data_IF_478644078050
#
_entry.id   IF_478644078050
#
_cell.length_a   1.000
_cell.length_b   1.000
_cell.length_c   1.000
_cell.angle_alpha   90.00
_cell.angle_beta   90.00
_cell.angle_gamma   90.00
#
_symmetry.space_group_name_H-M   'P 1'
#
loop_
_entity.id
_entity.type
_entity.pdbx_description
1 polymer ?
#
# COMPACT_ATOMS: atom_id res chain seq x y z
N UNK A 1 -2.91 -10.34 6.70
CA UNK A 1 -4.03 -10.23 6.17
C UNK A 1 -5.21 -10.51 6.60
N UNK A 2 -5.19 -11.57 7.15
CA UNK A 2 -6.62 -12.00 8.07
C UNK A 2 -6.99 -10.63 9.47
N UNK A 3 -5.74 -10.36 10.05
CA UNK A 3 -5.62 -9.45 11.14
C UNK A 3 -5.92 -7.74 10.36
N UNK A 4 -5.54 -7.66 9.33
CA UNK A 4 -5.74 -6.61 8.36
C UNK A 4 -7.36 -5.92 8.50
N UNK A 5 -8.08 -7.55 7.86
CA UNK A 5 -9.41 -7.25 7.62
C UNK A 5 -10.40 -7.37 8.58
N UNK A 6 -9.64 -7.88 9.93
CA UNK A 6 -10.35 -7.79 11.30
C UNK A 6 -10.14 -6.89 11.86
N UNK A 7 -9.23 -5.69 12.35
CA UNK A 7 -8.72 -4.78 12.48
C UNK A 7 -9.64 -3.49 11.75
N UNK A 8 -9.82 -3.36 10.50
CA UNK A 8 -10.99 -2.59 9.54
C UNK A 8 -11.88 -2.82 9.77
N UNK A 9 -12.55 -3.85 9.21
CA UNK A 9 -13.82 -4.27 10.23
C UNK A 9 -14.57 -3.89 11.58
N UNK A 10 -13.67 -3.60 12.64
CA UNK A 10 -13.77 -3.11 13.80
C UNK A 10 -13.71 -1.69 14.14
N UNK A 11 -13.13 -1.19 13.14
CA UNK A 11 -13.01 0.20 12.46
C UNK A 11 -14.28 0.66 11.77
N UNK A 12 -15.44 -0.14 10.96
CA UNK A 12 -16.06 -0.03 10.13
C UNK A 12 -16.14 0.27 8.63
N UNK A 13 -14.88 -0.25 8.39
CA UNK A 13 -14.38 -0.54 6.88
C UNK A 13 -15.06 -1.99 6.57
N UNK A 14 -15.76 -1.74 5.68
CA UNK A 14 -16.53 -2.72 4.45
C UNK A 14 -15.45 -3.86 3.67
N UNK A 15 -14.20 -3.03 3.08
CA UNK A 15 -13.75 -3.51 1.72
C UNK A 15 -12.27 -3.10 1.74
N UNK A 16 -11.22 -3.17 0.52
CA UNK A 16 -10.00 -2.73 0.25
C UNK A 16 -10.09 -2.32 -0.56
N UNK A 17 -9.32 -1.39 -1.30
CA UNK A 17 -9.14 -1.13 -2.53
C UNK A 17 -7.86 -1.65 -2.58
N UNK A 18 -7.37 -2.65 -3.85
CA UNK A 18 -6.05 -3.40 -3.35
C UNK A 18 -5.09 -2.86 -4.63
N UNK A 19 -3.58 -2.27 -4.45
CA UNK A 19 -3.14 -1.66 -5.46
C UNK A 19 -2.76 -3.24 -6.44
N UNK A 20 -2.95 -3.10 -7.67
CA UNK A 20 -2.48 -4.73 -8.05
C UNK A 20 -1.75 -3.78 -9.46
N UNK A 21 -1.28 -4.79 -10.24
CA UNK A 21 -0.82 -5.00 -11.25
C UNK A 21 -0.55 -6.51 -11.91
N UNK A 22 -0.57 -7.56 -12.97
CA UNK A 22 -0.43 -8.55 -13.05
C UNK A 22 0.81 -8.84 -13.61
N UNK A 23 1.45 -9.59 -12.19
CA UNK A 23 3.04 -9.56 -11.90
C UNK A 23 2.71 -11.46 -10.68
N UNK A 24 3.08 -12.68 -10.65
CA UNK A 24 3.15 -13.88 -10.37
C UNK A 24 3.37 -13.31 -8.84
N UNK A 25 3.98 -12.46 -8.32
CA UNK A 25 3.83 -12.38 -6.78
C UNK A 25 2.51 -11.67 -6.36
N UNK A 26 2.09 -10.54 -6.95
CA UNK A 26 1.02 -10.11 -6.67
C UNK A 26 -0.18 -10.54 -7.10
N UNK A 27 -0.11 -11.57 -8.23
CA UNK A 27 -1.64 -12.49 -8.29
C UNK A 27 -1.62 -13.64 -7.22
N UNK A 28 -0.71 -14.09 -6.92
CA UNK A 28 -0.60 -15.30 -5.49
C UNK A 28 -1.32 -14.45 -4.32
N UNK A 29 -1.03 -12.88 -4.11
CA UNK A 29 -0.87 -12.57 -2.86
C UNK A 29 -2.52 -11.83 -2.83
N UNK A 30 -2.77 -11.18 -4.15
CA UNK A 30 -3.92 -11.20 -4.20
C UNK A 30 -5.00 -12.37 -4.11
N UNK A 31 -4.80 -13.14 -4.59
CA UNK A 31 -5.58 -14.69 -4.68
C UNK A 31 -5.93 -15.22 -2.61
N UNK A 32 -4.50 -15.06 -2.32
CA UNK A 32 -4.74 -15.32 -1.07
C UNK A 32 -5.78 -14.14 0.01
N UNK A 33 -5.81 -13.22 -0.77
CA UNK A 33 -6.36 -12.09 0.07
C UNK A 33 -8.17 -12.09 -0.66
N UNK A 34 -8.64 -12.51 -1.60
CA UNK A 34 -9.49 -12.92 -1.82
C UNK A 34 -10.46 -14.12 -1.03
N UNK A 35 -9.83 -15.02 -0.90
CA UNK A 35 -10.18 -16.22 -0.13
C UNK A 35 -10.33 -15.50 1.23
N UNK A 36 -9.56 -14.83 2.10
CA UNK A 36 -9.71 -14.58 3.38
C UNK A 36 -10.99 -13.31 3.41
N UNK A 37 -11.08 -12.69 2.06
CA UNK A 37 -11.81 -11.69 2.42
C UNK A 37 -13.58 -12.19 1.82
N UNK A 38 -13.74 -13.35 1.01
CA UNK A 38 -14.74 -14.14 1.35
C UNK A 38 -15.34 -14.54 2.36
N UNK A 39 -14.35 -15.51 3.04
CA UNK A 39 -14.57 -16.20 4.64
C UNK A 39 -14.82 -15.03 5.57
N UNK A 40 -14.32 -13.97 5.49
CA UNK A 40 -14.52 -13.08 6.59
C UNK A 40 -15.96 -11.84 6.21
N UNK A 41 -16.41 -12.26 4.66
CA UNK A 41 -17.21 -11.21 4.41
C UNK A 41 -17.10 -9.56 4.45
N UNK A 42 -16.04 -9.79 3.52
CA UNK A 42 -14.98 -8.39 3.22
C UNK A 42 -15.10 -8.50 1.75
N UNK A 43 -15.04 -6.86 1.26
CA UNK A 43 -15.24 -6.51 -0.45
C UNK A 43 -14.10 -6.49 -0.75
N UNK A 44 -13.50 -6.60 -1.72
CA UNK A 44 -12.64 -6.26 -2.40
C UNK A 44 -12.72 -5.26 -3.94
N UNK A 45 -11.80 -3.83 -3.79
CA UNK A 45 -11.30 -3.29 -5.49
C UNK A 45 -10.11 -3.37 -5.56
N UNK A 46 -10.11 -3.27 -7.19
CA UNK A 46 -8.98 -2.68 -7.91
C UNK A 46 -7.98 -1.78 -8.17
N UNK A 47 -7.12 -1.26 -7.89
CA UNK A 47 -6.86 0.20 -7.95
C UNK A 47 -5.65 -0.77 -9.03
N UNK A 48 -5.95 -0.21 -10.12
CA UNK A 48 -4.92 -1.12 -11.38
C UNK A 48 -3.85 -0.12 -11.37
N UNK A 49 -2.71 -0.47 -11.33
CA UNK A 49 -1.27 0.54 -11.61
C UNK A 49 -0.98 0.74 -13.11
N UNK A 50 -1.67 1.75 -13.84
CA UNK A 50 -1.43 1.97 -15.34
C UNK A 50 0.20 3.35 -15.26
N UNK A 51 1.03 3.52 -14.43
CA UNK A 51 1.74 4.36 -14.43
C UNK A 51 3.51 3.34 -13.87
N UNK A 52 4.31 3.42 -14.36
CA UNK A 52 5.35 2.71 -14.34
C UNK A 52 5.87 3.35 -13.13
N UNK A 53 7.41 3.18 -12.58
CA UNK A 53 8.01 4.19 -11.55
C UNK A 53 8.00 5.14 -11.43
N UNK A 54 8.55 5.76 -12.93
CA UNK A 54 9.08 7.36 -13.56
C UNK A 54 7.25 8.06 -13.40
N UNK A 55 6.64 7.38 -13.41
CA UNK A 55 4.98 7.99 -13.58
C UNK A 55 4.53 8.22 -14.90
N UNK A 56 5.39 6.94 -15.76
CA UNK A 56 5.13 6.99 -17.33
C UNK A 56 3.91 6.19 -17.46
N UNK A 57 2.57 6.27 -18.63
CA UNK A 57 1.97 5.23 -19.17
C UNK A 57 2.43 4.14 -19.55
N UNK A 58 2.44 2.95 -18.95
CA UNK A 58 2.57 1.89 -19.52
C UNK A 58 1.77 1.60 -20.59
N UNK A 59 2.01 0.79 -21.41
CA UNK A 59 1.77 0.11 -22.92
C UNK A 59 -0.03 -0.32 -22.33
N UNK A 60 -0.62 0.04 -23.61
CA UNK A 60 -2.18 0.19 -23.31
C UNK A 60 -2.45 -1.44 -23.45
N UNK A 61 -1.78 -1.75 -23.80
CA UNK A 61 -1.81 -3.39 -24.56
C UNK A 61 -2.03 -4.30 -23.16
N UNK A 62 -0.50 -4.19 -22.72
CA UNK A 62 -0.27 -4.07 -21.28
C UNK A 62 -1.45 -4.20 -20.23
N UNK A 63 -2.28 -2.71 -20.17
CA UNK A 63 -3.19 -2.91 -19.18
C UNK A 63 -4.39 -3.63 -19.49
N UNK A 64 -4.74 -3.60 -21.22
CA UNK A 64 -5.84 -4.82 -22.21
C UNK A 64 -5.95 -5.97 -20.61
N UNK A 65 -4.27 -6.54 -21.44
CA UNK A 65 -4.19 -7.95 -21.13
C UNK A 65 -3.93 -8.15 -19.82
N UNK A 66 -3.91 -6.92 -19.13
CA UNK A 66 -3.67 -7.55 -17.38
C UNK A 66 -5.06 -7.55 -16.62
N UNK A 67 -5.83 -6.65 -17.50
CA UNK A 67 -7.48 -6.81 -17.32
C UNK A 67 -8.27 -7.96 -17.83
N UNK A 68 -7.59 -8.48 -18.63
CA UNK A 68 -8.30 -9.84 -19.47
C UNK A 68 -8.39 -10.70 -18.62
N UNK A 69 -6.61 -10.90 -17.58
CA UNK A 69 -6.56 -12.04 -16.96
C UNK A 69 -7.34 -11.93 -15.95
N UNK A 70 -7.34 -10.35 -14.89
CA UNK A 70 -8.40 -10.57 -13.79
C UNK A 70 -9.57 -10.67 -14.17
N UNK A 71 -10.42 -10.17 -14.91
CA UNK A 71 -11.77 -11.00 -15.11
C UNK A 71 -11.63 -12.15 -15.69
N UNK A 72 -10.74 -12.87 -16.35
CA UNK A 72 -10.73 -14.72 -16.49
C UNK A 72 -10.56 -15.07 -15.24
N UNK A 73 -9.86 -14.61 -14.32
CA UNK A 73 -9.34 -15.09 -13.15
C UNK A 73 -10.42 -14.76 -11.76
N UNK A 74 -10.78 -13.86 -11.73
CA UNK A 74 -11.44 -13.37 -10.53
C UNK A 74 -12.88 -12.86 -10.87
N UNK A 75 -13.27 -12.21 -12.23
CA UNK A 75 -14.11 -11.35 -12.31
C UNK A 75 -15.96 -11.62 -11.70
N UNK A 76 -15.80 -12.92 -11.38
CA UNK A 76 -16.94 -13.55 -10.84
C UNK A 76 -16.75 -13.96 -9.29
N UNK A 77 -16.38 -13.35 -8.90
CA UNK A 77 -15.59 -13.82 -7.60
C UNK A 77 -16.29 -12.83 -6.53
N UNK A 78 -17.37 -13.56 -5.33
CA UNK A 78 -18.03 -12.79 -4.49
C UNK A 78 -17.23 -11.83 -3.82
N UNK A 79 -15.99 -11.65 -3.59
CA UNK A 79 -15.22 -10.78 -2.65
C UNK A 79 -15.22 -9.48 -3.67
N UNK A 80 -15.61 -9.68 -4.98
CA UNK A 80 -15.54 -8.09 -5.65
C UNK A 80 -17.21 -7.71 -6.28
N UNK A 81 -17.91 -8.27 -5.39
CA UNK A 81 -19.84 -8.24 -5.42
C UNK A 81 -19.80 -7.07 -4.65
N UNK A 82 -19.13 -5.61 -4.59
CA UNK A 82 -19.86 -4.60 -3.80
C UNK A 82 -20.95 -3.38 -4.63
N UNK A 83 -20.86 -3.55 -5.99
CA UNK A 83 -21.58 -3.03 -7.24
C UNK A 83 -21.94 -3.78 -7.81
N UNK A 84 -22.50 -5.56 -7.55
CA UNK A 84 -23.13 -5.89 -8.67
C UNK A 84 -22.09 -6.63 -9.95
N UNK A 85 -21.08 -5.96 -9.76
CA UNK A 85 -19.98 -6.70 -10.36
C UNK A 85 -18.38 -5.68 -10.32
N UNK A 86 -17.16 -6.58 -10.17
CA UNK A 86 -16.11 -6.38 -9.73
C UNK A 86 -15.54 -4.38 -10.43
N UNK A 87 -14.99 -3.73 -9.48
CA UNK A 87 -14.76 -2.64 -9.82
C UNK A 87 -13.56 -2.77 -9.97
N UNK A 88 -13.13 -1.85 -11.50
CA UNK A 88 -11.51 -1.56 -11.27
C UNK A 88 -11.08 0.18 -11.63
N UNK A 89 -10.33 0.51 -10.35
CA UNK A 89 -9.51 1.73 -10.58
C UNK A 89 -8.53 1.79 -11.05
N UNK A 90 -8.67 2.55 -12.57
CA UNK A 90 -7.63 2.77 -13.49
C UNK A 90 -6.62 3.76 -12.94
N UNK A 91 -5.61 3.77 -12.45
CA UNK A 91 -4.79 4.79 -11.63
C UNK A 91 -3.63 5.18 -13.04
N UNK A 92 -4.01 6.79 -13.23
CA UNK A 92 -2.90 7.57 -14.04
C UNK A 92 -4.06 7.75 -15.34
N UNK A 93 -5.05 7.51 -15.48
CA UNK A 93 -6.07 7.91 -17.21
C UNK A 93 -5.66 9.04 -17.27
N UNK A 94 -5.15 10.14 -16.63
CA UNK A 94 -4.68 11.36 -17.28
C UNK A 94 -3.72 11.50 -17.85
N UNK A 95 -2.87 10.35 -17.76
CA UNK A 95 -1.75 9.77 -18.80
C UNK A 95 -1.70 9.05 -20.24
N UNK A 96 -2.85 8.57 -20.21
CA UNK A 96 -3.20 8.42 -21.67
C UNK A 96 -4.51 9.09 -22.51
N UNK A 97 -4.06 8.54 -23.59
CA UNK A 97 -5.20 9.28 -24.64
C UNK A 97 -6.01 9.13 -24.79
N UNK A 98 -7.30 9.79 -25.25
CA UNK A 98 -8.69 9.08 -25.08
C UNK A 98 -9.19 7.99 -26.00
N UNK A 99 -8.39 7.81 -27.13
CA UNK A 99 -8.52 6.57 -27.72
C UNK A 99 -7.52 5.31 -27.09
N UNK A 100 -6.37 5.34 -26.55
CA UNK A 100 -5.87 4.44 -25.87
C UNK A 100 -6.69 4.02 -24.77
N UNK A 101 -7.48 4.69 -23.90
CA UNK A 101 -8.29 4.65 -22.84
C UNK A 101 -10.32 3.81 -23.39
N UNK A 102 -9.92 4.24 -24.90
CA UNK A 102 -11.30 3.79 -25.64
C UNK A 102 -11.21 2.49 -25.93
N UNK A 103 -9.66 2.09 -26.35
CA UNK A 103 -9.67 0.75 -26.44
C UNK A 103 -9.41 -0.32 -26.23
N UNK A 104 -9.56 -0.06 -24.72
CA UNK A 104 -9.40 -0.88 -23.07
C UNK A 104 -10.62 -0.93 -22.83
N UNK A 105 -11.75 0.08 -22.41
CA UNK A 105 -12.55 0.01 -21.54
C UNK A 105 -14.07 -0.20 -22.73
N UNK A 106 -14.14 -0.03 -24.24
CA UNK A 106 -14.93 -0.92 -24.66
C UNK A 106 -15.39 -2.46 -24.89
N UNK A 107 -13.53 -3.18 -23.87
CA UNK A 107 -13.53 -4.12 -24.08
C UNK A 107 -14.32 -5.18 -23.22
N UNK A 108 -14.39 -4.16 -22.06
CA UNK A 108 -14.56 -5.00 -20.95
C UNK A 108 -15.42 -4.42 -19.79
N UNK A 109 -16.15 -3.21 -20.06
CA UNK A 109 -17.22 -2.28 -19.29
C UNK A 109 -18.39 -3.39 -19.21
N UNK A 110 -18.78 -4.26 -20.31
CA UNK A 110 -20.07 -5.11 -19.43
C UNK A 110 -19.67 -6.07 -18.73
N UNK A 111 -18.52 -6.38 -18.14
CA UNK A 111 -17.61 -7.44 -17.65
C UNK A 111 -17.24 -6.78 -16.22
N UNK A 112 -16.79 -5.65 -15.95
CA UNK A 112 -16.25 -5.03 -15.38
C UNK A 112 -16.83 -3.01 -14.47
N UNK A 113 -16.84 -2.43 -13.67
CA UNK A 113 -17.06 -1.19 -13.71
C UNK A 113 -15.43 -0.77 -14.06
N UNK A 114 -15.21 0.05 -14.93
CA UNK A 114 -13.36 0.64 -15.31
C UNK A 114 -14.29 2.03 -14.42
N UNK A 115 -13.11 2.68 -13.27
CA UNK A 115 -13.10 3.77 -13.05
C UNK A 115 -12.21 4.48 -13.28
N UNK A 116 -12.24 5.92 -13.66
CA UNK A 116 -11.35 7.03 -14.25
C UNK A 116 -10.26 7.41 -12.44
N UNK A 117 -9.80 7.80 -12.47
CA UNK A 117 -8.75 8.52 -11.41
C UNK A 117 -8.52 9.99 -11.51
N UNK A 118 -9.11 10.84 -12.56
CA UNK A 118 -9.21 11.98 -12.65
C UNK A 118 -8.88 12.91 -11.44
N UNK A 119 -8.20 14.09 -11.98
CA UNK A 119 -7.90 14.76 -10.44
C UNK A 119 -8.91 15.75 -10.01
N UNK A 120 -9.56 16.70 -11.64
CA UNK A 120 -10.62 17.78 -11.69
C UNK A 120 -11.67 16.97 -12.56
N UNK A 121 -12.60 18.33 -12.64
CA UNK A 121 -13.76 17.98 -13.52
C UNK A 121 -13.33 17.95 -15.12
N UNK A 122 -12.52 18.70 -15.72
CA UNK A 122 -12.25 18.48 -17.23
C UNK A 122 -12.21 17.43 -17.39
N UNK A 123 -10.77 16.61 -16.18
CA UNK A 123 -10.11 15.07 -17.10
C UNK A 123 -11.43 14.60 -17.38
N UNK A 124 -12.16 14.71 -15.97
CA UNK A 124 -13.37 13.35 -15.85
C UNK A 124 -13.89 13.68 -17.10
N UNK A 125 -14.74 15.10 -17.36
CA UNK A 125 -15.45 15.55 -18.49
C UNK A 125 -15.05 14.75 -19.98
N UNK A 126 -13.41 14.73 -20.08
CA UNK A 126 -12.86 14.22 -21.24
C UNK A 126 -13.29 12.88 -21.13
N UNK A 127 -12.92 11.97 -20.44
CA UNK A 127 -13.47 10.58 -20.42
C UNK A 127 -15.14 10.01 -19.92
N UNK A 128 -15.75 11.27 -19.81
CA UNK A 128 -17.42 10.43 -18.93
C UNK A 128 -17.66 9.42 -20.06
N UNK A 129 -17.50 9.22 -21.32
CA UNK A 129 -18.63 8.16 -22.13
C UNK A 129 -17.79 7.04 -21.83
N UNK A 130 -16.33 7.09 -21.33
CA UNK A 130 -15.66 6.27 -21.77
C UNK A 130 -15.27 4.91 -20.44
N UNK A 131 -15.57 6.10 -19.08
CA UNK A 131 -15.95 5.36 -17.65
C UNK A 131 -16.95 5.23 -17.25
N UNK A 132 -17.05 4.24 -16.21
CA UNK A 132 -18.33 3.96 -15.20
C UNK A 132 -18.23 4.55 -13.94
N UNK A 133 -17.65 5.92 -13.76
CA UNK A 133 -17.24 6.72 -12.88
C UNK A 133 -15.91 7.50 -12.39
N UNK A 134 -15.55 7.47 -11.62
CA UNK A 134 -13.94 7.88 -10.90
C UNK A 134 -14.39 7.76 -9.56
N UNK A 135 -12.79 7.60 -9.38
CA UNK A 135 -11.76 6.99 -8.22
C UNK A 135 -11.15 8.47 -7.59
N UNK A 136 -11.34 9.67 -7.02
CA UNK A 136 -10.16 10.10 -6.85
C UNK A 136 -8.87 10.26 -6.20
N UNK A 137 -7.85 9.26 -6.31
CA UNK A 137 -7.23 9.01 -5.39
C UNK A 137 -6.25 10.91 -4.98
N UNK A 138 -6.54 10.90 -3.82
CA UNK A 138 -5.67 12.57 -3.70
C UNK A 138 -5.15 12.08 -1.97
N UNK A 139 -4.02 12.07 -2.14
CA UNK A 139 -3.37 11.21 -1.07
C UNK A 139 -3.42 12.55 0.47
N UNK A 140 -3.78 13.60 0.33
CA UNK A 140 -4.24 14.07 1.50
C UNK A 140 -4.28 15.50 0.74
N UNK A 141 -5.84 16.07 0.77
CA UNK A 141 -6.04 17.44 0.82
C UNK A 141 -5.36 18.25 1.84
N UNK A 142 -4.72 19.57 2.09
CA UNK A 142 -4.49 20.38 3.01
C UNK A 142 -5.71 20.94 3.19
N UNK A 143 -6.37 20.99 4.36
CA UNK A 143 -7.67 21.46 4.62
C UNK A 143 -7.69 23.09 4.96
N UNK A 144 -6.57 23.52 5.20
CA UNK A 144 -6.47 24.74 5.54
C UNK A 144 -5.93 25.82 4.69
N UNK A 145 -4.75 24.88 3.70
CA UNK A 145 -4.08 25.94 2.42
C UNK A 145 -4.73 26.11 1.19
N UNK A 146 -6.23 24.93 0.85
CA UNK A 146 -6.68 24.69 -0.15
C UNK A 146 -7.82 24.74 -0.21
N UNK A 147 -8.06 26.51 -0.20
CA UNK A 147 -10.05 27.10 -0.46
C UNK A 147 -10.48 25.66 -1.53
N UNK A 148 -11.69 25.63 -1.23
CA UNK A 148 -13.31 25.40 -2.52
C UNK A 148 -12.67 23.49 -2.62
N UNK A 149 -11.74 22.98 -1.51
CA UNK A 149 -11.67 21.77 -2.18
C UNK A 149 -13.03 20.59 -1.71
N UNK A 150 -14.28 21.24 -1.05
CA UNK A 150 -15.24 20.44 -0.30
C UNK A 150 -15.98 21.06 -2.21
N UNK A 151 -16.43 22.44 -2.49
CA UNK A 151 -16.75 22.55 -3.32
C UNK A 151 -16.30 21.87 -4.88
N UNK A 152 -14.76 21.37 -4.99
CA UNK A 152 -14.48 20.66 -5.91
C UNK A 152 -14.99 18.88 -5.67
N UNK A 153 -14.63 18.34 -4.74
CA UNK A 153 -15.62 17.08 -4.20
C UNK A 153 -16.66 16.87 -4.64
N UNK A 154 -17.39 17.88 -4.66
CA UNK A 154 -18.90 18.34 -4.77
C UNK A 154 -19.66 18.58 -6.35
N UNK A 155 -18.70 18.69 -7.07
CA UNK A 155 -18.88 19.24 -8.36
C UNK A 155 -18.46 17.70 -9.27
N UNK A 156 -16.92 17.50 -8.69
CA UNK A 156 -16.81 15.93 -9.29
C UNK A 156 -18.06 15.07 -8.77
N UNK A 157 -18.77 14.78 -7.64
CA UNK A 157 -20.00 13.94 -7.22
C UNK A 157 -20.77 14.24 -8.49
N UNK A 158 -21.51 15.46 -8.54
CA UNK A 158 -22.46 15.55 -9.43
C UNK A 158 -22.26 15.51 -10.70
N UNK A 159 -21.46 15.46 -11.09
CA UNK A 159 -20.33 15.40 -12.46
C UNK A 159 -20.75 13.49 -13.05
N UNK A 160 -20.11 12.97 -12.10
CA UNK A 160 -20.22 11.76 -12.00
C UNK A 160 -21.92 11.00 -12.38
N UNK A 161 -22.47 11.36 -11.02
CA UNK A 161 -23.70 11.11 -10.96
C UNK A 161 -24.80 11.24 -12.25
N UNK A 162 -24.49 12.82 -12.81
CA UNK A 162 -25.50 13.00 -13.97
C UNK A 162 -24.60 12.08 -15.12
N UNK A 163 -23.39 11.52 -15.06
CA UNK A 163 -23.90 10.34 -16.01
C UNK A 163 -23.61 8.67 -15.56
N UNK A 164 -24.18 8.85 -14.43
CA UNK A 164 -24.64 7.77 -13.60
C UNK A 164 -23.40 7.12 -13.52
N UNK A 165 -22.30 6.88 -13.34
CA UNK A 165 -21.40 6.80 -12.80
C UNK A 165 -21.28 6.46 -11.46
N UNK A 166 -20.01 5.60 -11.18
CA UNK A 166 -19.90 5.83 -9.14
C UNK A 166 -18.64 6.38 -9.31
N UNK A 167 -19.09 7.13 -7.92
CA UNK A 167 -18.17 8.33 -7.30
C UNK A 167 -17.16 8.06 -6.18
N UNK A 168 -16.43 7.05 -6.21
CA UNK A 168 -15.16 7.03 -4.91
C UNK A 168 -14.29 8.41 -4.51
N UNK A 169 -15.44 9.38 -3.21
CA UNK A 169 -14.42 10.40 -2.94
C UNK A 169 -13.84 9.97 -1.89
N UNK A 170 -12.33 10.38 -2.23
CA UNK A 170 -11.14 10.51 -0.56
C UNK A 170 -11.17 10.92 0.05
N UNK A 171 -10.65 10.55 1.08
CA UNK A 171 -10.20 10.92 2.79
C UNK A 171 -9.44 10.39 3.54
N UNK A 172 -8.61 10.96 3.69
CA UNK A 172 -6.96 11.05 4.44
C UNK A 172 -6.95 11.15 5.99
N UNK A 173 -6.10 10.89 6.49
CA UNK A 173 -5.73 11.21 7.98
C UNK A 173 -4.76 12.47 7.97
N UNK A 174 -3.82 12.57 6.91
CA UNK A 174 -2.46 13.48 6.56
C UNK A 174 -1.81 12.80 5.38
N UNK A 175 -0.64 13.58 5.51
CA UNK A 175 0.27 12.75 4.45
C UNK A 175 1.86 13.94 4.60
N UNK A 176 2.60 12.64 4.87
CA UNK A 176 4.18 13.33 5.05
C UNK A 176 4.99 12.83 3.94
N UNK A 177 5.84 13.12 2.82
CA UNK A 177 6.66 12.70 1.95
C UNK A 177 8.14 12.96 2.51
N UNK A 178 8.59 13.76 3.34
CA UNK A 178 9.76 14.52 3.88
C UNK A 178 10.97 12.98 4.04
N UNK A 179 10.62 11.77 4.10
CA UNK A 179 11.49 10.41 3.99
C UNK A 179 11.64 10.22 2.57
N UNK A 180 11.04 10.15 1.71
CA UNK A 180 10.95 9.85 0.53
C UNK A 180 11.39 11.20 -0.63
N UNK A 181 12.13 12.67 0.10
CA UNK A 181 12.78 13.00 -0.48
C UNK A 181 11.66 14.42 -1.12
N UNK A 182 9.97 14.14 -0.65
CA UNK A 182 9.36 14.83 -0.90
C UNK A 182 9.33 15.98 0.13
N UNK A 183 8.54 17.57 0.10
CA UNK A 183 8.32 18.64 1.05
C UNK A 183 6.82 18.54 1.23
N UNK A 184 5.98 18.67 0.54
CA UNK A 184 4.68 18.19 1.46
C UNK A 184 4.06 17.57 2.52
N UNK A 185 3.99 18.58 3.63
CA UNK A 185 3.09 17.82 4.85
C UNK A 185 1.71 18.12 4.76
N UNK A 186 0.98 17.53 5.06
CA UNK A 186 -0.31 17.68 6.03
C UNK A 186 -0.62 16.94 6.88
N UNK A 187 -0.61 17.47 8.52
CA UNK A 187 -0.80 17.59 9.31
C UNK A 187 -1.91 16.37 9.73
N UNK A 188 -1.82 15.53 10.83
CA UNK A 188 -2.88 14.74 11.50
C UNK A 188 -3.49 15.29 11.80
N UNK A 189 -3.07 16.27 12.95
CA UNK A 189 -3.90 17.02 14.01
C UNK A 189 -5.10 16.06 14.68
N UNK A 190 -3.86 15.18 15.21
CA UNK A 190 -4.95 14.27 16.48
C UNK A 190 -6.14 13.52 15.67
N UNK A 191 -6.44 13.48 14.94
CA UNK A 191 -7.83 13.44 13.55
C UNK A 191 -8.47 13.76 12.99
N UNK A 192 -7.98 15.34 13.56
CA UNK A 192 -9.14 16.47 13.22
C UNK A 192 -8.89 16.09 11.71
N UNK A 193 -7.85 16.50 11.00
CA UNK A 193 -7.45 16.29 9.38
C UNK A 193 -8.71 14.97 8.64
N UNK A 194 -8.36 14.13 9.06
CA UNK A 194 -9.12 13.04 9.10
C UNK A 194 -10.79 13.41 9.43
N UNK A 195 -11.13 13.55 9.97
CA UNK A 195 -12.62 14.27 10.36
C UNK A 195 -13.04 15.14 9.45
N UNK A 196 -12.39 15.91 9.13
CA UNK A 196 -12.61 17.72 7.50
C UNK A 196 -12.53 16.36 6.63
N UNK A 197 -11.69 15.73 5.78
CA UNK A 197 -11.50 14.99 5.07
C UNK A 197 -12.91 14.46 4.99
N UNK A 198 -13.25 13.19 6.16
CA UNK A 198 -14.53 12.51 5.45
C UNK A 198 -15.41 13.22 5.57
N UNK A 199 -15.93 14.67 6.12
CA UNK A 199 -17.03 14.97 5.83
C UNK A 199 -17.15 15.66 4.95
N UNK A 200 -15.70 16.40 3.89
CA UNK A 200 -15.94 16.65 2.88
C UNK A 200 -16.35 15.78 1.96
N UNK A 201 -15.72 14.50 2.06
CA UNK A 201 -15.89 13.32 0.89
C UNK A 201 -17.71 12.75 1.24
N UNK A 202 -18.09 13.25 2.19
CA UNK A 202 -19.61 12.36 2.34
C UNK A 202 -20.53 13.37 2.14
N UNK A 203 -20.00 14.65 2.05
CA UNK A 203 -20.88 15.98 1.67
C UNK A 203 -20.67 16.17 0.08
N UNK A 204 -20.14 15.41 -0.74
CA UNK A 204 -19.97 14.94 -1.96
C UNK A 204 -21.04 13.91 -2.71
N UNK A 205 -21.96 13.28 -1.58
CA UNK A 205 -22.93 11.87 -2.31
C UNK A 205 -22.14 11.14 -2.78
N UNK A 206 -20.98 10.33 -1.93
CA UNK A 206 -20.24 9.27 -2.80
C UNK A 206 -21.00 7.94 -2.68
N UNK A 207 -20.79 7.31 -3.14
CA UNK A 207 -20.75 5.78 -3.54
C UNK A 207 -20.52 4.78 -2.75
N UNK A 208 -18.76 5.38 -2.30
CA UNK A 208 -18.24 5.31 -1.15
C UNK A 208 -17.08 5.96 -0.58
N UNK A 209 -16.27 6.07 0.04
CA UNK A 209 -15.18 7.08 0.54
C UNK A 209 -13.89 5.85 0.38
N UNK A 210 -13.34 5.78 -0.56
CA UNK A 210 -11.67 6.07 -0.31
C UNK A 210 -10.97 6.45 0.74
N UNK A 211 -10.85 5.39 1.65
CA UNK A 211 -10.00 6.18 2.87
C UNK A 211 -8.11 5.91 1.98
N UNK A 212 -7.87 7.25 2.41
CA UNK A 212 -6.18 7.03 1.84
C UNK A 212 -5.52 7.42 2.80
N UNK A 213 -4.89 5.78 2.93
CA UNK A 213 -4.39 4.77 3.02
C UNK A 213 -4.55 4.17 4.21
N UNK A 214 -4.84 2.73 3.90
CA UNK A 214 -4.82 1.46 5.01
C UNK A 214 -2.98 1.79 5.16
N UNK A 215 -2.52 1.42 4.41
CA UNK A 215 -0.84 1.09 4.61
C UNK A 215 0.01 1.91 4.17
N UNK A 216 0.03 2.93 3.36
CA UNK A 216 1.07 3.74 2.76
C UNK A 216 1.98 4.38 3.46
N UNK A 217 3.01 3.55 4.22
CA UNK A 217 3.92 3.93 5.18
C UNK A 217 4.81 5.16 4.45
N UNK A 218 5.33 5.15 3.04
CA UNK A 218 6.30 5.49 3.01
C UNK A 218 5.91 7.32 2.74
N UNK A 219 4.52 7.91 2.34
CA UNK A 219 3.58 8.63 2.28
C UNK A 219 3.41 8.89 3.89
N UNK A 220 3.46 8.29 4.53
CA UNK A 220 2.65 8.16 6.27
C UNK A 220 1.54 8.97 6.15
N UNK A 221 0.87 8.56 5.24
CA UNK A 221 -0.63 8.23 4.74
C UNK A 221 -1.77 7.58 5.37
N UNK A 222 -0.98 6.14 5.70
CA UNK A 222 -1.51 4.96 6.54
C UNK A 222 -2.22 5.16 8.19
N UNK A 223 -3.41 5.01 8.10
CA UNK A 223 -4.49 4.21 9.19
C UNK A 223 -4.22 3.03 9.76
N UNK A 224 -3.54 2.08 9.26
CA UNK A 224 -3.29 0.97 9.85
C UNK A 224 -2.46 1.20 11.14
N UNK A 225 -2.64 0.51 12.65
CA UNK A 225 -2.20 0.50 13.58
C UNK A 225 -0.60 0.51 13.38
N UNK A 226 0.19 1.66 13.88
CA UNK A 226 1.67 1.45 13.80
C UNK A 226 2.29 2.02 14.96
N UNK A 227 3.54 1.85 14.91
CA UNK A 227 4.34 2.48 16.44
C UNK A 227 4.24 3.66 16.90
N UNK A 228 3.74 4.82 16.01
CA UNK A 228 3.94 5.91 15.78
C UNK A 228 2.53 6.63 16.80
N UNK A 229 1.60 5.76 15.98
CA UNK A 229 0.41 6.15 15.87
C UNK A 229 -0.90 5.34 16.93
N UNK A 230 -0.13 3.97 16.86
CA UNK A 230 -1.36 3.10 17.93
C UNK A 230 -2.44 2.81 17.09
N UNK A 231 -3.13 2.41 18.11
CA UNK A 231 -5.01 2.55 17.07
C UNK A 231 -5.58 3.73 16.81
N UNK A 232 -5.14 5.26 16.89
CA UNK A 232 -5.81 6.22 17.06
C UNK A 232 -6.20 6.51 15.73
N UNK A 233 -6.42 6.01 14.38
CA UNK A 233 -6.92 6.20 13.52
C UNK A 233 -8.04 5.75 13.07
N UNK A 234 -7.88 4.85 12.99
CA UNK A 234 -8.74 3.31 13.77
C UNK A 234 -10.13 3.51 14.92
N UNK A 235 -9.52 4.32 15.49
CA UNK A 235 -10.49 4.95 17.00
C UNK A 235 -11.31 6.10 16.12
N UNK A 236 -10.42 6.93 15.57
CA UNK A 236 -11.52 8.33 14.85
C UNK A 236 -12.44 7.67 14.01
N UNK A 237 -11.78 6.95 12.79
CA UNK A 237 -12.86 6.28 12.35
C UNK A 237 -13.90 5.57 12.96
N UNK A 238 -13.67 5.08 14.07
CA UNK A 238 -14.81 4.37 14.83
C UNK A 238 -15.88 5.54 15.59
N UNK A 239 -15.40 6.99 15.78
CA UNK A 239 -16.50 7.90 16.46
C UNK A 239 -16.95 8.68 15.57
N UNK A 240 -16.24 8.70 14.18
CA UNK A 240 -16.76 9.08 13.08
C UNK A 240 -18.15 8.16 12.42
N UNK A 241 -18.07 7.06 12.55
CA UNK A 241 -18.80 6.13 12.15
C UNK A 241 -20.10 5.35 13.44
N UNK A 242 -20.03 6.03 14.46
CA UNK A 242 -21.00 6.14 15.77
C UNK A 242 -20.25 4.15 16.44
N UNK A 243 -19.02 3.70 16.30
CA UNK A 243 -18.85 2.46 16.42
C UNK A 243 -17.92 2.48 18.06
N UNK A 244 -17.99 1.82 18.36
CA UNK A 244 -17.09 1.21 19.73
C UNK A 244 -15.73 1.02 19.27
N UNK A 245 -14.48 1.32 20.37
CA UNK A 245 -13.13 1.63 20.04
C UNK A 245 -12.65 0.29 19.93
N UNK A 246 -12.06 0.29 18.28
CA UNK A 246 -11.51 -0.72 17.33
C UNK A 246 -9.95 -1.81 18.84
N UNK A 247 -10.49 -2.83 19.49
CA UNK A 247 -9.47 -3.93 19.65
C UNK A 247 -8.39 -4.11 18.77
N UNK A 248 -7.17 -3.27 19.21
CA UNK A 248 -5.97 -4.10 18.39
C UNK A 248 -4.97 -4.64 19.00
N UNK A 249 -5.07 -5.23 19.97
CA UNK A 249 -3.89 -5.51 20.58
C UNK A 249 -2.71 -5.03 20.88
N UNK A 250 -1.94 -5.27 22.00
CA UNK A 250 -0.93 -4.71 22.07
C UNK A 250 0.24 -4.72 20.91
N UNK A 251 0.89 -4.11 20.63
CA UNK A 251 1.96 -4.25 19.68
C UNK A 251 3.04 -5.12 19.64
N UNK A 252 3.13 -5.69 20.69
CA UNK A 252 4.18 -6.80 21.64
C UNK A 252 4.12 -8.13 20.93
N UNK A 253 4.77 -8.20 20.11
CA UNK A 253 4.40 -9.84 19.61
C UNK A 253 5.42 -10.65 20.19
N UNK A 254 4.91 -10.74 21.42
CA UNK A 254 4.99 -11.46 22.56
C UNK A 254 3.87 -12.43 22.57
N UNK A 255 3.27 -13.00 21.37
CA UNK A 255 3.09 -14.19 20.94
C UNK A 255 4.13 -14.93 20.91
N UNK A 256 3.98 -16.20 22.30
CA UNK A 256 5.04 -16.82 22.30
C UNK A 256 5.02 -17.85 20.79
N UNK A 257 6.12 -17.78 19.77
CA UNK A 257 6.05 -18.87 18.83
C UNK A 257 5.64 -20.09 19.39
N UNK A 258 4.46 -20.71 18.94
CA UNK A 258 4.04 -22.32 19.20
C UNK A 258 5.25 -22.88 18.46
N UNK A 259 5.92 -22.94 19.67
CA UNK A 259 7.49 -23.51 19.55
C UNK A 259 7.35 -25.33 19.64
N UNK A 260 7.33 -25.67 18.39
CA UNK A 260 7.60 -27.14 17.96
C UNK A 260 8.48 -27.36 18.56
N UNK A 261 8.54 -28.16 19.89
CA UNK A 261 9.90 -28.81 20.65
C UNK A 261 10.76 -29.21 19.60
N UNK A 262 11.63 -28.46 19.45
CA UNK A 262 12.28 -29.43 17.83
C UNK A 262 14.05 -28.77 17.89
N UNK A 263 13.83 -27.32 17.55
CA UNK A 263 14.82 -26.37 16.78
C UNK A 263 15.95 -25.99 17.96
N UNK A 264 15.43 -25.48 18.94
CA UNK A 264 16.66 -24.82 19.90
C UNK A 264 17.96 -25.52 20.33
N UNK A 265 17.78 -26.99 20.58
CA UNK A 265 18.80 -27.42 21.43
C UNK A 265 19.40 -27.64 20.67
N UNK A 266 19.92 -28.30 19.18
CA UNK A 266 20.47 -28.13 18.21
C UNK A 266 21.59 -27.18 17.94
N UNK A 267 20.93 -26.14 18.23
CA UNK A 267 21.45 -24.62 17.48
C UNK A 267 22.08 -24.40 18.73
N UNK A 268 21.70 -24.19 19.61
CA UNK A 268 22.63 -24.37 21.13
C UNK A 268 23.91 -25.40 20.69
N UNK A 269 23.66 -26.41 20.84
CA UNK A 269 24.50 -27.16 20.73
C UNK A 269 25.88 -27.02 19.66
N UNK A 270 25.39 -26.62 18.42
CA UNK A 270 26.27 -26.03 17.88
C UNK A 270 26.98 -25.21 17.67
N UNK A 271 26.49 -24.01 18.53
CA UNK A 271 27.27 -22.55 18.87
C UNK A 271 28.25 -23.03 20.09
N UNK A 272 27.96 -24.12 20.74
CA UNK A 272 29.11 -24.47 21.79
C UNK A 272 30.18 -24.88 21.08
N UNK A 273 29.85 -26.06 20.00
CA UNK A 273 30.86 -27.21 19.23
C UNK A 273 31.65 -25.50 18.51
N UNK A 274 31.28 -24.34 18.21
CA UNK A 274 32.21 -23.55 17.01
C UNK A 274 32.85 -23.10 18.23
N UNK A 275 32.01 -22.37 19.43
CA UNK A 275 32.99 -21.49 20.60
C UNK A 275 34.59 -22.75 21.06
N UNK A 276 34.00 -23.53 20.98
CA UNK A 276 35.00 -24.94 21.89
C UNK A 276 36.34 -25.21 20.29
N UNK A 277 35.77 -24.92 19.34
CA UNK A 277 36.61 -25.42 17.94
C UNK A 277 37.81 -23.92 17.66
N UNK A 278 36.86 -22.54 18.22
CA UNK A 278 37.39 -21.69 18.05
C UNK A 278 38.74 -21.50 19.04
N UNK A 279 38.37 -21.74 20.09
CA UNK A 279 39.16 -21.57 21.63
C UNK A 279 40.36 -22.43 21.26
N UNK A 280 40.34 -23.85 20.45
CA UNK A 280 41.16 -24.73 20.43
C UNK A 280 42.31 -24.23 19.42
N UNK A 281 41.38 -23.77 18.41
CA UNK A 281 42.22 -23.11 17.16
C UNK A 281 43.65 -22.17 17.29
N UNK A 282 43.03 -21.49 18.71
CA UNK A 282 43.88 -20.08 19.41
C UNK A 282 44.84 -20.84 20.25
N UNK A 283 44.09 -21.71 20.92
CA UNK A 283 45.33 -22.41 21.51
C UNK A 283 46.67 -22.97 21.21
N UNK A 284 46.45 -23.74 19.90
CA UNK A 284 46.70 -24.94 18.91
C UNK A 284 48.03 -23.48 18.20
N UNK A 285 47.25 -22.32 17.38
CA UNK A 285 48.06 -21.42 17.17
C UNK A 285 48.96 -20.36 18.06
N UNK A 286 48.77 -20.35 19.36
CA UNK A 286 50.05 -20.03 20.33
C UNK A 286 50.99 -21.09 20.78
N UNK A 287 50.43 -22.33 21.12
CA UNK A 287 51.22 -23.01 21.06
C UNK A 287 52.56 -23.78 19.92
N UNK A 288 52.02 -23.08 18.49
CA UNK A 288 53.13 -23.17 17.39
C UNK A 288 53.77 -21.98 16.79
N UNK A 289 53.46 -20.59 17.27
CA UNK A 289 54.17 -19.79 17.39
C UNK A 289 55.04 -19.89 18.42
N UNK A 290 55.42 -20.37 19.58
CA UNK A 290 56.39 -20.65 20.52
C UNK A 290 57.34 -21.83 20.15
N UNK A 291 56.81 -22.52 19.56
CA UNK A 291 58.08 -23.50 19.10
C UNK A 291 58.74 -23.10 17.66
N UNK A 292 58.63 -22.18 17.12
CA UNK A 292 59.70 -21.37 15.68
C UNK A 292 60.66 -20.62 16.31
N UNK A 293 62.15 -21.16 16.12
CA UNK A 293 63.02 -20.45 16.74
C UNK A 293 63.40 -19.21 15.98
N UNK A 294 63.41 -17.83 16.63
CA UNK A 294 63.38 -16.58 15.97
C UNK A 294 65.00 -16.40 14.74
N UNK A 295 64.64 -16.29 13.65
CA UNK A 295 65.58 -15.71 12.76
C UNK A 295 65.71 -14.48 12.63
N UNK A 296 67.18 -14.12 12.34
CA UNK A 296 67.65 -12.60 12.54
C UNK A 296 67.75 -12.54 11.13
N UNK A 297 67.37 -11.17 10.58
CA UNK A 297 67.91 -9.98 9.63
C UNK A 297 67.71 -10.37 8.20
N UNK A 298 67.00 -9.13 7.56
CA UNK A 298 67.89 -7.75 7.11
C UNK A 298 66.95 -6.69 6.71
N UNK A 299 67.32 -5.95 6.16
CA UNK A 299 67.32 -4.76 5.91
C UNK A 299 66.97 -4.59 4.55
N UNK A 300 65.86 -3.56 3.85
CA UNK A 300 66.05 -3.04 2.86
C UNK A 300 64.51 -2.08 2.48
N UNK A 301 64.59 -1.06 3.02
CA UNK A 301 64.35 0.27 2.15
C UNK A 301 63.60 0.36 0.65
N UNK A 302 62.07 0.82 0.95
CA UNK A 302 61.86 1.94 -0.49
C UNK A 302 60.96 2.55 0.13
N UNK A 303 61.26 4.14 -0.09
CA UNK A 303 59.93 5.26 -0.31
C UNK A 303 58.92 5.04 -1.33
N UNK A 304 57.62 5.89 -1.15
CA UNK A 304 56.87 6.15 -2.51
C UNK A 304 55.66 5.45 -2.49
N UNK A 305 54.31 6.05 -2.42
CA UNK A 305 53.61 7.77 -2.69
C UNK A 305 52.47 7.66 -3.03
N UNK A 306 51.44 9.00 -2.44
CA UNK A 306 50.26 9.18 -3.35
C UNK A 306 49.37 7.95 -2.72
N UNK A 307 48.05 8.75 -2.33
CA UNK A 307 47.25 9.51 -2.05
C UNK A 307 46.55 9.46 -3.68
N UNK A 308 45.32 8.80 -3.72
CA UNK A 308 43.57 9.26 -4.26
C UNK A 308 42.53 8.28 -3.91
N UNK A 309 41.79 8.88 -3.99
CA UNK A 309 39.99 8.64 -4.21
C UNK A 309 39.27 8.02 -2.86
N UNK A 310 38.31 8.91 -2.43
CA UNK A 310 36.86 9.10 -2.86
C UNK A 310 36.16 10.26 -1.77
#
# INVERSE_FOLDING_TARGET
MQQHIRWAKQAGINGFIVSWKSMPKLNRRLEQLIELAETENFKLLIIYQGLDFEREPIPVEKVARDLDYFVYRWGNHPAFDLFGRPVVIWSGTWEFSVEEIASVTERFRDRIYILASERNLEGYQRLRHLVDGNAYYWSSVNPDTYPGYEEKLQEMGDAVHADGGLWIAPAAPGFDARLIGGTRVVERKDGETLKREFAAALSSSPDAIGLISWNEFSENSHIEPSEKYGARYLEVLAQIRGLPAPDVGNFDSDAPAATGAGYGLPMIGAMVLLLIASLAAIVWREAYRRKQPVDSGRRNTTDETAADLL
#
